data_IF_450018640104
#
_entry.id   IF_450018640104
#
_cell.length_a   1.000
_cell.length_b   1.000
_cell.length_c   1.000
_cell.angle_alpha   90.00
_cell.angle_beta   90.00
_cell.angle_gamma   90.00
#
_symmetry.space_group_name_H-M   'P 1'
#
loop_
_entity.id
_entity.type
_entity.pdbx_description
1 polymer ?
#
# COMPACT_ATOMS: atom_id res chain seq x y z
N UNK A 1 -9.78 5.05 13.51
CA UNK A 1 -8.68 5.69 12.73
C UNK A 1 -8.38 7.00 11.85
N UNK A 2 -7.35 7.38 11.79
CA UNK A 2 -7.21 9.07 11.57
C UNK A 2 -6.72 9.17 10.41
N UNK A 3 -7.68 10.37 10.17
CA UNK A 3 -7.64 11.14 8.35
C UNK A 3 -6.13 11.41 8.15
N UNK A 4 -5.54 11.64 8.86
CA UNK A 4 -4.30 12.10 8.46
C UNK A 4 -2.64 11.50 9.20
N UNK A 5 -1.87 11.80 8.94
CA UNK A 5 -0.78 11.60 9.55
C UNK A 5 0.23 12.81 9.60
N UNK A 6 0.42 13.23 10.65
CA UNK A 6 0.70 14.59 10.85
C UNK A 6 1.65 14.28 11.55
N UNK A 7 2.63 15.54 11.57
CA UNK A 7 4.29 15.74 11.92
C UNK A 7 5.07 14.99 10.82
N UNK A 8 4.92 15.08 9.96
CA UNK A 8 6.18 14.18 8.78
C UNK A 8 6.59 15.17 7.79
N UNK A 9 7.87 14.39 7.19
CA UNK A 9 8.22 15.23 5.41
C UNK A 9 7.87 13.94 5.15
N UNK A 10 7.22 14.66 3.63
CA UNK A 10 6.85 14.14 2.19
C UNK A 10 7.99 14.53 1.48
N UNK A 11 8.28 13.12 0.86
CA UNK A 11 9.12 13.07 -0.11
C UNK A 11 8.91 13.58 -1.38
N UNK A 12 8.98 14.75 -2.32
CA UNK A 12 8.56 15.40 -3.43
C UNK A 12 7.85 14.50 -4.64
N UNK A 13 9.17 13.81 -4.77
CA UNK A 13 9.04 13.03 -5.70
C UNK A 13 8.35 11.95 -5.58
N UNK A 14 7.48 11.88 -6.61
CA UNK A 14 6.26 10.58 -6.30
C UNK A 14 7.10 9.67 -6.36
N UNK A 15 7.04 8.19 -6.00
CA UNK A 15 7.02 6.52 -6.73
C UNK A 15 5.98 6.21 -8.17
N UNK A 16 6.36 6.22 -9.18
CA UNK A 16 5.62 5.82 -10.15
C UNK A 16 5.48 4.28 -10.96
N UNK A 17 4.68 3.47 -10.49
CA UNK A 17 5.14 2.01 -10.65
C UNK A 17 3.61 1.28 -11.69
N UNK A 18 3.84 0.66 -12.78
CA UNK A 18 3.00 0.70 -13.67
C UNK A 18 1.97 1.31 -14.52
N UNK A 19 3.38 1.88 -14.98
CA UNK A 19 2.53 3.74 -15.88
C UNK A 19 2.08 4.25 -15.25
N UNK A 20 1.66 4.47 -14.24
CA UNK A 20 1.15 5.32 -13.12
C UNK A 20 -0.42 4.21 -12.56
N UNK A 21 -0.74 3.17 -12.97
CA UNK A 21 -1.84 2.50 -12.30
C UNK A 21 -1.80 2.30 -10.28
N UNK A 22 -0.23 2.95 -10.15
CA UNK A 22 0.27 2.91 -8.71
C UNK A 22 1.35 3.89 -8.70
N UNK A 23 0.64 5.27 -7.43
CA UNK A 23 1.31 6.60 -7.37
C UNK A 23 1.35 6.49 -5.91
N UNK A 24 2.70 6.36 -5.70
CA UNK A 24 2.82 7.14 -3.47
C UNK A 24 4.15 7.96 -3.53
N UNK A 25 3.76 8.63 -2.32
CA UNK A 25 5.26 8.86 -2.09
C UNK A 25 5.59 8.79 -0.53
N UNK A 26 7.23 8.59 -0.40
CA UNK A 26 7.44 7.94 0.82
C UNK A 26 7.26 9.78 1.91
N UNK A 27 7.26 9.03 3.03
CA UNK A 27 7.12 9.97 3.75
C UNK A 27 7.98 9.66 5.09
N UNK A 28 8.57 10.48 5.87
CA UNK A 28 9.35 9.98 6.72
C UNK A 28 8.70 10.98 8.56
N UNK A 29 8.92 10.07 9.51
CA UNK A 29 9.04 10.53 10.45
C UNK A 29 10.26 11.18 11.76
N UNK A 30 9.95 11.92 12.95
CA UNK A 30 10.92 12.79 13.92
C UNK A 30 12.02 11.62 13.76
N UNK A 31 11.81 10.19 14.54
CA UNK A 31 12.56 9.58 14.56
C UNK A 31 13.20 8.73 13.50
N UNK A 32 12.91 8.90 12.52
CA UNK A 32 14.05 8.60 11.06
C UNK A 32 12.83 7.55 10.63
N UNK A 33 12.65 6.95 10.66
CA UNK A 33 11.12 5.58 10.32
C UNK A 33 10.72 6.59 9.61
N UNK A 34 9.96 5.47 8.26
CA UNK A 34 9.36 5.44 6.93
C UNK A 34 8.17 4.77 6.62
N UNK A 35 7.20 5.48 5.94
CA UNK A 35 5.89 4.43 5.51
C UNK A 35 5.90 5.36 3.94
N UNK A 36 4.93 4.67 3.43
CA UNK A 36 4.35 5.20 1.99
C UNK A 36 3.23 5.19 2.17
N UNK A 37 2.54 6.70 1.42
CA UNK A 37 0.88 6.65 1.24
C UNK A 37 0.75 6.47 -0.26
N UNK A 38 -0.14 6.37 -0.67
CA UNK A 38 -0.52 6.10 -2.26
C UNK A 38 -1.83 5.50 -2.93
N UNK A 39 -2.15 5.52 -3.85
CA UNK A 39 -3.15 5.18 -4.38
C UNK A 39 -3.25 3.89 -5.87
N UNK A 40 -3.61 3.18 -5.79
CA UNK A 40 -3.88 2.28 -7.33
C UNK A 40 -4.96 2.21 -7.84
N UNK A 41 -4.69 2.60 -8.99
CA UNK A 41 -5.99 2.63 -9.37
C UNK A 41 -6.58 1.53 -10.34
N UNK A 42 -7.71 1.65 -10.50
CA UNK A 42 -8.14 0.13 -11.25
C UNK A 42 -7.18 -0.53 -11.85
N UNK A 43 -6.85 -1.76 -11.72
CA UNK A 43 -6.14 -3.02 -12.29
C UNK A 43 -5.45 -3.79 -11.23
N UNK A 44 -5.34 -5.16 -12.05
CA UNK A 44 -4.96 -6.11 -11.14
C UNK A 44 -2.80 -5.82 -11.70
N UNK A 45 -2.40 -6.20 -10.39
CA UNK A 45 -0.87 -5.60 -10.11
C UNK A 45 -0.36 -7.08 -8.83
N UNK A 46 1.29 -7.47 -9.57
CA UNK A 46 1.92 -7.77 -8.77
C UNK A 46 3.57 -7.06 -8.05
N UNK A 47 2.81 -7.13 -6.34
CA UNK A 47 4.60 -6.18 -6.05
C UNK A 47 5.13 -6.96 -5.42
N UNK A 48 6.52 -6.99 -5.28
CA UNK A 48 7.65 -7.50 -4.38
C UNK A 48 7.91 -7.41 -3.39
N UNK A 49 8.31 -7.85 -2.41
CA UNK A 49 8.91 -7.24 -1.20
C UNK A 49 10.26 -7.42 -0.68
N UNK A 50 10.89 -6.89 -0.05
CA UNK A 50 12.14 -6.39 0.38
C UNK A 50 12.01 -7.20 1.87
N UNK A 51 11.30 -5.93 2.59
CA UNK A 51 11.36 -5.49 4.05
C UNK A 51 9.93 -6.60 4.10
N UNK A 52 9.19 -6.68 5.14
CA UNK A 52 7.96 -7.11 5.53
C UNK A 52 7.06 -6.05 5.46
N UNK A 53 5.93 -5.64 5.17
CA UNK A 53 4.86 -5.04 4.88
C UNK A 53 3.36 -4.97 5.63
N UNK A 54 3.14 -4.00 6.04
CA UNK A 54 1.04 -3.72 6.33
C UNK A 54 0.77 -2.94 5.19
N UNK A 55 -0.10 -3.29 5.00
CA UNK A 55 -0.89 -2.27 3.85
C UNK A 55 -2.63 -2.06 5.08
N UNK A 56 -2.34 -0.99 4.88
CA UNK A 56 -3.50 -0.40 5.88
C UNK A 56 -4.49 0.57 4.32
N UNK A 57 -5.62 -0.09 4.92
CA UNK A 57 -6.76 0.34 3.61
C UNK A 57 -7.34 1.89 4.16
N UNK A 58 -6.64 2.83 3.94
CA UNK A 58 -7.93 4.29 4.36
C UNK A 58 -9.27 4.08 3.58
N UNK A 59 -9.17 3.99 2.12
CA UNK A 59 -10.38 4.12 1.34
C UNK A 59 -10.77 3.15 0.15
N UNK A 60 -11.39 2.95 -0.46
CA UNK A 60 -11.90 2.00 -1.54
C UNK A 60 -11.66 0.81 -0.93
N UNK A 61 -11.87 -0.65 -1.68
CA UNK A 61 -11.09 -1.49 -1.46
C UNK A 61 -10.34 -2.42 -2.55
N UNK A 62 -9.91 -3.43 -1.82
CA UNK A 62 -9.17 -3.99 -2.85
C UNK A 62 -9.16 -6.28 -2.56
N UNK A 63 -8.75 -6.68 -3.91
CA UNK A 63 -8.57 -8.27 -3.00
C UNK A 63 -7.27 -8.13 -3.62
N UNK A 64 -6.52 -9.20 -2.69
CA UNK A 64 -5.22 -9.35 -2.34
C UNK A 64 -4.97 -10.91 -2.09
N UNK A 65 -3.88 -11.27 -2.91
CA UNK A 65 -3.75 -12.50 -2.64
C UNK A 65 -2.37 -12.67 -2.38
N UNK A 66 -1.72 -13.27 -1.44
CA UNK A 66 -0.15 -13.30 -0.74
C UNK A 66 0.14 -15.01 -1.44
N UNK A 67 1.64 -15.03 -1.84
CA UNK A 67 2.06 -16.07 -2.43
C UNK A 67 1.71 -17.49 -1.73
N UNK A 68 1.18 -18.63 -2.71
CA UNK A 68 0.60 -19.39 -2.50
C UNK A 68 -0.76 -19.76 -1.32
N UNK A 69 -1.29 -18.83 -1.23
CA UNK A 69 -2.70 -18.50 -0.79
C UNK A 69 -3.48 -17.46 -1.61
N UNK A 70 -5.03 -18.27 -1.11
CA UNK A 70 -5.92 -18.16 -1.83
C UNK A 70 -6.92 -15.97 -1.73
N UNK A 71 -7.08 -16.07 -3.27
CA UNK A 71 -7.79 -14.22 -2.97
C UNK A 71 -8.49 -13.89 -1.67
N UNK A 72 -8.12 -12.45 -0.70
CA UNK A 72 -8.73 -12.23 0.33
C UNK A 72 -9.50 -10.76 -0.14
N UNK A 73 -10.37 -9.99 0.87
CA UNK A 73 -10.42 -8.63 0.55
C UNK A 73 -10.43 -8.35 1.49
N UNK A 74 -10.25 -6.68 1.24
CA UNK A 74 -9.87 -6.14 2.35
C UNK A 74 -10.50 -4.59 2.17
N UNK A 75 -11.00 -3.90 3.11
CA UNK A 75 -11.74 -2.60 2.80
C UNK A 75 -11.70 -1.90 3.55
N UNK A 76 -11.77 -0.50 3.65
CA UNK A 76 -11.62 0.57 4.38
C UNK A 76 -11.67 0.40 6.29
N UNK A 77 -10.80 0.70 6.63
CA UNK A 77 -10.41 0.72 7.84
C UNK A 77 -9.78 -0.90 8.34
N UNK A 78 -9.42 -1.95 7.65
CA UNK A 78 -8.72 -2.94 7.07
C UNK A 78 -7.61 -3.16 7.11
N UNK A 79 -6.54 -4.09 7.43
CA UNK A 79 -5.24 -3.89 6.91
C UNK A 79 -4.94 -5.86 7.04
N UNK A 80 -3.65 -5.81 5.65
CA UNK A 80 -2.93 -6.68 5.62
C UNK A 80 -1.21 -7.08 5.53
N UNK A 81 -0.62 -7.67 5.76
CA UNK A 81 0.59 -8.30 6.44
C UNK A 81 0.79 -8.94 5.03
N UNK A 82 2.24 -8.66 4.97
CA UNK A 82 2.72 -9.27 3.72
C UNK A 82 4.37 -9.66 4.51
N UNK A 83 5.22 -10.74 4.06
CA UNK A 83 6.15 -11.18 4.94
C UNK A 83 7.06 -10.47 3.35
N UNK A 84 8.28 -10.73 4.21
CA UNK A 84 9.24 -9.80 3.61
C UNK A 84 10.37 -10.90 2.55
N UNK A 85 10.85 -10.63 1.63
CA UNK A 85 11.37 -11.33 0.18
C UNK A 85 10.36 -12.27 -0.33
N UNK A 86 8.93 -11.59 -0.23
CA UNK A 86 7.92 -12.35 -1.12
C UNK A 86 7.22 -11.26 -2.29
N UNK A 87 6.22 -11.82 -2.70
CA UNK A 87 4.94 -11.38 -3.38
C UNK A 87 3.56 -11.25 -3.25
N UNK A 88 3.01 -10.45 -3.49
CA UNK A 88 1.60 -10.53 -3.39
C UNK A 88 0.73 -9.79 -4.58
N UNK A 89 -0.24 -10.31 -5.05
CA UNK A 89 -1.15 -9.83 -6.04
C UNK A 89 -2.23 -9.01 -5.42
N UNK A 90 -2.57 -7.82 -6.38
CA UNK A 90 -3.58 -7.02 -5.86
C UNK A 90 -4.55 -6.55 -6.88
N UNK A 91 -6.18 -6.73 -6.88
CA UNK A 91 -7.11 -6.19 -8.03
C UNK A 91 -7.73 -5.13 -7.34
N UNK A 92 -7.81 -4.34 -7.93
CA UNK A 92 -8.75 -2.93 -7.98
C UNK A 92 -9.39 -2.57 -9.13
N UNK A 93 -10.91 -2.98 -8.36
CA UNK A 93 -12.05 -2.83 -9.51
C UNK A 93 -12.90 -1.60 -8.55
N UNK A 94 -13.49 -0.56 -9.91
CA UNK A 94 -14.57 0.16 -9.28
C UNK A 94 -13.17 1.54 -9.29
N UNK A 95 -13.45 1.79 -7.76
CA UNK A 95 -12.91 3.20 -7.05
C UNK A 95 -11.59 2.75 -6.81
N UNK A 96 -10.66 3.90 -7.29
CA UNK A 96 -9.15 3.64 -6.75
C UNK A 96 -9.12 3.19 -5.14
N UNK A 97 -8.08 2.81 -4.68
CA UNK A 97 -7.67 2.11 -3.90
C UNK A 97 -6.60 2.81 -3.01
N UNK A 98 -6.96 3.90 -1.76
CA UNK A 98 -6.35 4.43 -1.19
C UNK A 98 -5.45 3.70 0.21
N UNK A 99 -4.19 3.91 0.44
CA UNK A 99 -3.27 2.90 1.54
C UNK A 99 -1.99 3.82 1.96
N UNK A 100 -2.19 2.92 3.42
CA UNK A 100 -0.66 3.39 3.68
C UNK A 100 -0.24 2.29 3.94
N UNK A 101 1.10 2.12 3.19
CA UNK A 101 2.45 1.03 3.70
C UNK A 101 2.99 1.07 4.59
N UNK A 102 2.76 0.50 5.87
CA UNK A 102 3.92 0.33 6.99
C UNK A 102 4.82 -0.47 6.73
N UNK A 103 6.19 -0.28 6.41
CA UNK A 103 7.57 -1.25 6.62
C UNK A 103 8.27 -1.33 7.95
N UNK A 104 8.59 -2.69 7.76
CA UNK A 104 9.41 -3.29 9.06
C UNK A 104 8.56 -4.24 9.69
#
# INVERSE_FOLDING_TARGET
MSATIDNVSVVKKANVYFDGKCVSHSIKFADGTGKSIGVIMPASLTFNTGAPEIMETVAGSCRYKLKGEDWKTCAAGESFAVPGNSSFDIEVTGEPYHYVCHFG
#
